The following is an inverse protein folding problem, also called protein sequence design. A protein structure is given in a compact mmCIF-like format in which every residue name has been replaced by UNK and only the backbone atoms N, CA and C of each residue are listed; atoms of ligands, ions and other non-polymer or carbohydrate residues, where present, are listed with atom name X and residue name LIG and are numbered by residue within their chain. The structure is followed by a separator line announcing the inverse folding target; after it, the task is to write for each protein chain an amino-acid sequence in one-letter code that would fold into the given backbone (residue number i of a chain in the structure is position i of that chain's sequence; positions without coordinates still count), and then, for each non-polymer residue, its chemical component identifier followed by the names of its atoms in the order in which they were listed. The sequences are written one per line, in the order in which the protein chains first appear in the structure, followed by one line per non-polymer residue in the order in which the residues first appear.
data_IF_647869095470
#
_entry.id   IF_647869095470
#
_cell.length_a   1.000
_cell.length_b   1.000
_cell.length_c   1.000
_cell.angle_alpha   90.00
_cell.angle_beta   90.00
_cell.angle_gamma   90.00
#
_symmetry.space_group_name_H-M   'P 1'
#
loop_
_entity.id
_entity.type
_entity.pdbx_description
1 polymer ?
#
# COMPACT_ATOMS: atom_id res chain seq x y z
N UNK A 1 25.75 -34.13 88.23
CA UNK A 1 24.85 -34.81 88.71
C UNK A 1 24.77 -36.22 87.50
N UNK A 2 25.62 -36.45 87.76
CA UNK A 2 26.14 -37.74 86.44
C UNK A 2 25.53 -39.13 86.46
N UNK A 3 25.72 -39.52 84.92
CA UNK A 3 25.30 -41.29 85.10
C UNK A 3 24.11 -41.80 84.26
N UNK A 4 23.66 -42.12 83.48
CA UNK A 4 23.26 -43.16 82.70
C UNK A 4 23.94 -43.97 82.03
N UNK A 5 24.28 -44.95 81.90
CA UNK A 5 24.95 -46.12 80.56
C UNK A 5 24.57 -47.14 80.47
N UNK A 6 24.76 -47.59 79.26
CA UNK A 6 24.53 -48.89 78.99
C UNK A 6 24.29 -49.24 77.14
N UNK A 7 24.96 -50.40 77.00
CA UNK A 7 25.30 -49.56 75.54
C UNK A 7 25.42 -50.64 73.75
N UNK A 8 25.50 -50.39 72.88
CA UNK A 8 25.81 -51.34 71.88
C UNK A 8 25.57 -52.52 71.43
N UNK A 9 24.71 -52.76 70.65
CA UNK A 9 24.85 -54.07 69.30
C UNK A 9 25.10 -53.49 67.90
N UNK A 10 26.01 -53.60 67.18
CA UNK A 10 26.46 -53.49 65.91
C UNK A 10 25.63 -53.85 64.93
N UNK A 11 25.22 -53.37 63.70
CA UNK A 11 24.68 -53.93 62.37
C UNK A 11 25.12 -53.41 61.31
N UNK A 12 26.43 -54.01 60.93
CA UNK A 12 26.46 -53.74 59.70
C UNK A 12 25.68 -54.02 58.33
N UNK A 13 25.01 -53.22 57.51
CA UNK A 13 24.04 -53.75 56.46
C UNK A 13 24.09 -52.83 55.13
N UNK A 14 24.79 -52.94 53.72
CA UNK A 14 25.15 -53.22 52.79
C UNK A 14 23.75 -52.61 52.33
N UNK A 15 23.43 -51.46 51.37
CA UNK A 15 22.28 -51.13 50.99
C UNK A 15 22.46 -49.51 49.59
N UNK A 16 22.94 -50.85 48.36
CA UNK A 16 22.13 -50.02 47.12
C UNK A 16 21.70 -48.70 46.86
N UNK A 17 23.01 -48.56 45.79
CA UNK A 17 22.89 -46.90 45.41
C UNK A 17 21.96 -46.74 44.25
N UNK A 18 20.38 -46.54 44.38
CA UNK A 18 19.62 -46.21 43.26
C UNK A 18 20.02 -45.11 42.19
N UNK A 19 20.88 -45.41 41.18
CA UNK A 19 20.87 -44.85 40.30
C UNK A 19 19.66 -44.78 39.15
N UNK A 20 18.42 -43.72 39.48
CA UNK A 20 17.30 -43.54 38.64
C UNK A 20 17.54 -42.86 37.08
N UNK A 21 18.15 -43.99 36.29
CA UNK A 21 17.83 -43.25 34.86
C UNK A 21 16.18 -42.46 34.28
N UNK A 22 16.58 -41.16 34.40
CA UNK A 22 15.37 -40.83 33.88
C UNK A 22 15.66 -41.17 32.46
N UNK A 23 14.40 -41.78 31.85
CA UNK A 23 14.03 -41.82 30.85
C UNK A 23 13.25 -40.39 30.23
N UNK A 24 13.96 -39.73 29.44
CA UNK A 24 13.15 -38.63 28.87
C UNK A 24 12.28 -39.35 27.67
N UNK A 25 11.06 -39.12 28.68
CA UNK A 25 9.69 -39.89 27.88
C UNK A 25 9.54 -38.94 26.59
N UNK A 26 9.92 -39.54 25.83
CA UNK A 26 8.78 -38.73 23.98
C UNK A 26 8.14 -38.54 24.08
N UNK A 27 7.15 -37.08 24.01
CA UNK A 27 6.26 -37.29 24.41
C UNK A 27 5.70 -37.30 22.96
N UNK A 28 4.84 -38.39 22.57
CA UNK A 28 3.86 -38.73 21.44
C UNK A 28 2.69 -38.00 21.21
N UNK A 29 2.84 -37.37 20.47
CA UNK A 29 1.61 -36.51 19.85
C UNK A 29 0.31 -37.42 18.86
N UNK A 30 -0.75 -37.10 18.90
CA UNK A 30 -1.40 -37.83 18.02
C UNK A 30 -2.41 -36.83 17.46
N UNK A 31 -2.69 -36.93 16.52
CA UNK A 31 -3.86 -36.13 15.44
C UNK A 31 -5.07 -36.78 15.51
N UNK A 32 -6.35 -35.91 16.02
CA UNK A 32 -7.52 -36.63 15.76
C UNK A 32 -8.10 -35.56 14.78
N UNK A 33 -8.93 -36.16 14.10
CA UNK A 33 -9.82 -35.75 12.83
C UNK A 33 -11.10 -36.41 12.11
N UNK A 34 -11.79 -35.75 11.78
CA UNK A 34 -13.05 -36.61 11.61
C UNK A 34 -12.73 -37.34 9.83
N UNK A 35 -13.23 -38.18 10.05
CA UNK A 35 -12.91 -39.43 8.59
C UNK A 35 -14.20 -38.90 8.21
N UNK A 36 -14.33 -39.73 6.76
CA UNK A 36 -15.22 -40.15 5.69
C UNK A 36 -16.75 -40.01 5.97
N UNK A 37 -16.53 -41.08 6.95
CA UNK A 37 -18.34 -41.30 7.71
C UNK A 37 -18.43 -40.42 8.55
N UNK A 38 -17.69 -39.24 8.95
CA UNK A 38 -17.62 -38.58 10.13
C UNK A 38 -17.50 -39.17 11.11
N UNK A 39 -16.61 -40.22 11.66
CA UNK A 39 -16.32 -40.60 12.85
C UNK A 39 -14.73 -39.77 13.34
N UNK A 40 -14.61 -39.43 14.24
CA UNK A 40 -13.64 -38.99 15.14
C UNK A 40 -12.53 -40.13 15.08
N UNK A 41 -11.46 -40.04 14.41
CA UNK A 41 -10.08 -40.52 14.59
C UNK A 41 -9.12 -39.84 15.10
N UNK A 42 -8.42 -40.69 16.08
CA UNK A 42 -6.98 -40.41 16.58
C UNK A 42 -6.40 -41.14 15.82
N UNK A 43 -5.32 -40.72 15.30
CA UNK A 43 -3.79 -41.36 14.45
C UNK A 43 -2.45 -40.51 14.87
N UNK A 44 -1.87 -41.27 15.13
CA UNK A 44 -0.43 -40.89 14.96
C UNK A 44 0.31 -40.13 13.39
N UNK A 45 -0.34 -40.77 12.91
CA UNK A 45 -0.28 -39.96 11.12
C UNK A 45 -1.33 -39.43 11.02
N UNK A 46 -1.36 -38.02 10.05
CA UNK A 46 -2.55 -37.18 9.54
C UNK A 46 -2.40 -37.50 8.31
N UNK A 47 -3.41 -38.21 7.60
CA UNK A 47 -3.58 -38.38 5.74
C UNK A 47 -3.80 -36.98 5.47
N UNK A 48 -3.18 -37.08 4.36
CA UNK A 48 -3.11 -35.49 3.72
C UNK A 48 -4.56 -34.92 3.50
N UNK A 49 -5.16 -35.62 3.13
CA UNK A 49 -7.17 -35.63 2.68
C UNK A 49 -7.91 -35.47 3.77
N UNK A 50 -7.05 -35.06 4.89
CA UNK A 50 -7.90 -34.66 6.00
C UNK A 50 -7.39 -33.41 6.81
N UNK A 51 -5.90 -33.03 6.27
CA UNK A 51 -5.23 -31.81 6.47
C UNK A 51 -6.28 -30.44 6.20
N UNK A 52 -6.77 -30.44 5.68
CA UNK A 52 -7.50 -29.38 4.85
C UNK A 52 -9.01 -29.19 5.85
N UNK A 53 -9.23 -30.62 6.55
CA UNK A 53 -10.88 -29.95 6.95
C UNK A 53 -10.63 -29.77 8.26
N UNK A 54 -9.29 -29.68 9.30
CA UNK A 54 -8.87 -28.87 10.16
C UNK A 54 -8.66 -30.33 11.41
N UNK A 55 -7.92 -30.16 12.19
CA UNK A 55 -7.73 -31.07 13.52
C UNK A 55 -7.22 -30.97 14.57
N UNK A 56 -6.79 -31.52 15.72
CA UNK A 56 -6.64 -31.40 16.74
C UNK A 56 -5.29 -32.13 17.18
N UNK A 57 -4.03 -31.79 17.71
CA UNK A 57 -3.30 -32.02 18.39
C UNK A 57 -3.25 -32.75 19.92
N UNK A 58 -3.28 -33.63 19.84
CA UNK A 58 -3.85 -34.39 21.31
C UNK A 58 -2.63 -34.69 22.19
N UNK A 59 -2.35 -35.30 23.41
CA UNK A 59 -1.50 -35.80 24.19
C UNK A 59 -1.71 -37.03 24.34
N UNK A 60 -0.96 -38.25 24.67
CA UNK A 60 -1.02 -39.15 24.50
C UNK A 60 -2.15 -39.98 26.15
N UNK A 61 -2.85 -38.91 27.00
CA UNK A 61 -3.83 -38.66 27.71
C UNK A 61 -5.36 -37.93 27.02
N UNK A 62 -5.36 -37.92 25.61
CA UNK A 62 -5.99 -37.32 25.46
C UNK A 62 -6.61 -36.32 24.85
N UNK A 63 -5.73 -35.04 25.50
CA UNK A 63 -6.48 -33.55 26.18
C UNK A 63 -5.49 -33.26 24.28
N UNK A 64 -6.32 -31.94 24.72
CA UNK A 64 -6.01 -30.95 23.43
C UNK A 64 -5.05 -30.38 23.49
N UNK A 65 -3.93 -30.48 22.84
CA UNK A 65 -2.75 -29.21 23.11
C UNK A 65 -2.86 -28.41 21.87
N UNK A 66 -3.69 -28.53 21.02
CA UNK A 66 -3.78 -27.48 19.71
C UNK A 66 -5.10 -28.15 18.83
N UNK A 67 -5.63 -26.92 18.21
CA UNK A 67 -6.95 -27.26 17.31
C UNK A 67 -6.34 -26.63 15.93
N UNK A 68 -6.21 -27.33 15.04
CA UNK A 68 -5.96 -26.75 13.75
C UNK A 68 -7.34 -26.31 12.62
N UNK A 69 -7.82 -25.20 12.53
CA UNK A 69 -8.67 -25.01 11.98
C UNK A 69 -9.12 -25.64 10.50
N UNK A 70 -10.27 -25.60 9.49
CA UNK A 70 -10.50 -25.88 8.51
C UNK A 70 -9.49 -24.98 7.81
N UNK A 71 -9.36 -25.32 6.67
CA UNK A 71 -9.03 -24.82 5.53
C UNK A 71 -10.55 -23.68 4.74
N UNK A 72 -10.13 -22.24 5.00
CA UNK A 72 -11.46 -21.54 4.85
C UNK A 72 -11.92 -22.02 3.37
N UNK A 73 -13.19 -21.89 3.36
CA UNK A 73 -13.59 -22.37 1.87
C UNK A 73 -13.33 -20.85 0.70
N UNK A 74 -13.45 -21.48 -0.25
CA UNK A 74 -13.82 -20.16 -1.23
C UNK A 74 -14.24 -18.89 -1.54
N UNK A 75 -15.50 -19.17 -0.71
CA UNK A 75 -16.55 -18.32 -0.51
C UNK A 75 -16.09 -17.55 0.66
N UNK A 76 -15.55 -17.76 1.83
CA UNK A 76 -14.59 -17.59 3.24
C UNK A 76 -13.54 -16.53 2.69
N UNK A 77 -12.42 -17.00 1.90
CA UNK A 77 -11.60 -16.49 1.56
C UNK A 77 -11.94 -15.13 0.91
N UNK A 78 -12.52 -15.17 0.08
CA UNK A 78 -13.43 -13.97 -0.80
C UNK A 78 -13.67 -13.05 0.24
N UNK A 79 -14.65 -13.16 0.45
CA UNK A 79 -15.29 -12.64 1.72
C UNK A 79 -14.36 -11.49 2.91
N UNK A 80 -13.13 -12.69 3.35
CA UNK A 80 -12.43 -12.39 3.88
C UNK A 80 -11.22 -11.09 3.14
N UNK A 81 -10.83 -11.72 2.06
CA UNK A 81 -9.94 -10.55 0.92
C UNK A 81 -10.76 -9.52 0.51
N UNK A 82 -12.07 -9.27 0.45
CA UNK A 82 -12.79 -8.23 0.53
C UNK A 82 -12.71 -7.71 1.41
N UNK A 83 -12.89 -7.82 2.70
CA UNK A 83 -13.32 -7.53 4.53
C UNK A 83 -11.61 -6.94 4.39
N UNK A 84 -10.58 -7.28 4.34
CA UNK A 84 -9.25 -6.37 4.67
C UNK A 84 -8.96 -5.72 3.07
N UNK A 85 -9.45 -5.87 2.11
CA UNK A 85 -9.56 -4.55 1.30
C UNK A 85 -9.93 -3.29 1.66
N UNK A 86 -11.52 -3.42 2.24
CA UNK A 86 -11.73 -2.61 2.37
C UNK A 86 -11.24 -1.50 4.06
N UNK A 87 -11.03 -2.43 4.68
CA UNK A 87 -10.26 -1.94 5.92
C UNK A 87 -9.07 -1.37 5.13
N UNK A 88 -8.35 -1.45 4.39
CA UNK A 88 -6.78 -1.11 3.65
C UNK A 88 -7.26 0.07 3.04
N UNK A 89 -8.23 0.08 2.29
CA UNK A 89 -8.93 1.50 1.99
C UNK A 89 -9.78 2.20 2.55
N UNK A 90 -10.22 1.81 3.83
CA UNK A 90 -10.66 3.00 4.96
C UNK A 90 -9.43 3.30 5.52
N UNK A 91 -8.56 2.39 5.73
CA UNK A 91 -7.30 3.20 6.90
C UNK A 91 -6.69 4.39 6.23
N UNK A 92 -6.46 4.14 4.70
CA UNK A 92 -5.52 5.02 3.69
C UNK A 92 -6.63 6.26 3.57
N UNK A 93 -7.87 6.02 3.74
CA UNK A 93 -8.71 7.18 3.63
C UNK A 93 -8.28 8.11 4.61
N UNK A 94 -8.25 7.41 6.12
CA UNK A 94 -8.35 8.26 7.75
C UNK A 94 -6.85 9.19 7.26
N UNK A 95 -5.94 8.49 6.82
CA UNK A 95 -4.56 8.80 6.72
C UNK A 95 -4.69 10.14 5.90
N UNK A 96 -5.49 9.97 4.45
CA UNK A 96 -5.37 10.85 3.88
C UNK A 96 -6.31 12.16 4.40
N UNK A 97 -7.44 11.72 5.55
CA UNK A 97 -8.28 13.26 5.92
C UNK A 97 -7.14 13.25 7.42
N UNK A 98 -6.21 12.75 7.53
CA UNK A 98 -5.96 13.46 8.76
C UNK A 98 -4.55 14.05 8.36
N UNK A 99 -3.78 14.24 6.87
CA UNK A 99 -2.82 14.71 6.30
C UNK A 99 -3.42 15.84 6.13
N UNK A 100 -4.65 15.88 5.44
CA UNK A 100 -5.42 17.12 4.77
C UNK A 100 -6.16 17.87 5.94
N UNK A 101 -6.11 17.74 7.24
CA UNK A 101 -6.64 18.63 8.32
C UNK A 101 -4.96 18.98 8.74
N UNK A 102 -4.31 18.45 8.76
CA UNK A 102 -2.52 18.78 8.90
C UNK A 102 -2.07 19.66 8.36
N UNK A 103 -2.38 19.78 6.96
CA UNK A 103 -1.87 20.14 6.14
C UNK A 103 -2.41 22.16 5.79
N UNK A 104 -3.61 22.02 6.48
CA UNK A 104 -4.41 23.36 6.09
C UNK A 104 -4.94 23.15 7.36
N UNK A 105 -4.76 24.53 8.19
CA UNK A 105 -5.29 25.12 9.73
C UNK A 105 -6.92 25.25 9.41
N UNK A 106 -7.58 25.94 8.37
CA UNK A 106 -8.85 26.14 8.30
C UNK A 106 -9.41 25.66 6.56
N UNK A 107 -10.73 25.77 6.70
CA UNK A 107 -11.60 25.95 4.99
C UNK A 107 -10.42 26.89 3.99
N UNK A 108 -10.62 27.95 4.93
CA UNK A 108 -10.18 29.55 3.86
C UNK A 108 -8.95 29.30 3.93
N UNK A 109 -7.77 28.94 4.35
CA UNK A 109 -6.22 28.62 4.22
C UNK A 109 -6.39 27.31 3.23
N UNK A 110 -6.90 26.11 2.62
CA UNK A 110 -7.22 25.16 1.95
C UNK A 110 -7.41 25.95 0.67
N UNK A 111 -8.99 26.80 0.45
CA UNK A 111 -9.21 27.81 -0.45
C UNK A 111 -8.06 29.01 -1.12
N UNK A 112 -7.30 29.28 -0.17
CA UNK A 112 -6.19 30.40 -0.84
C UNK A 112 -4.90 29.15 -1.32
N UNK A 113 -4.87 27.33 -0.71
CA UNK A 113 -4.38 27.16 -1.41
C UNK A 113 -4.18 26.41 -2.53
N UNK A 114 -5.57 26.44 -3.23
CA UNK A 114 -5.63 26.06 -4.26
C UNK A 114 -6.25 27.43 -5.40
N UNK A 115 -6.40 28.28 -4.72
CA UNK A 115 -6.10 30.07 -5.87
C UNK A 115 -4.53 30.43 -5.77
N UNK A 116 -3.76 29.81 -5.14
CA UNK A 116 -2.56 30.53 -5.90
C UNK A 116 -2.00 29.14 -6.49
N UNK A 117 -1.90 27.73 -6.49
CA UNK A 117 -1.62 26.84 -7.29
C UNK A 117 -2.50 26.96 -8.64
N UNK A 118 -3.74 27.55 -8.93
CA UNK A 118 -4.45 27.45 -10.25
C UNK A 118 -3.62 28.97 -10.89
N UNK A 119 -3.85 29.84 -10.21
CA UNK A 119 -2.76 31.41 -10.61
C UNK A 119 -1.55 30.96 -11.05
N UNK A 120 -0.63 29.92 -10.22
CA UNK A 120 0.55 29.67 -10.82
C UNK A 120 0.25 29.04 -12.03
N UNK A 121 -0.21 27.85 -12.39
CA UNK A 121 -0.22 27.42 -13.49
C UNK A 121 -1.17 28.02 -14.51
N UNK A 122 -2.46 29.05 -14.23
CA UNK A 122 -2.53 29.93 -15.34
C UNK A 122 -1.35 30.98 -16.05
N UNK A 123 -0.88 31.50 -15.03
CA UNK A 123 0.45 32.37 -15.75
C UNK A 123 1.26 31.72 -16.19
N UNK A 124 1.67 30.41 -15.99
CA UNK A 124 2.42 29.51 -16.84
C UNK A 124 2.28 29.65 -18.15
N UNK A 125 0.99 29.02 -18.14
CA UNK A 125 -0.25 28.87 -19.01
C UNK A 125 0.47 30.42 -20.24
N UNK A 126 -0.38 31.30 -19.73
CA UNK A 126 -0.03 32.98 -20.44
C UNK A 126 1.07 32.74 -21.29
N UNK A 127 2.04 32.64 -20.40
CA UNK A 127 3.46 32.81 -20.90
C UNK A 127 4.05 31.81 -21.93
N UNK A 128 3.28 30.62 -22.07
CA UNK A 128 3.74 29.57 -22.86
C UNK A 128 2.74 30.56 -23.92
N UNK A 129 2.12 30.66 -24.27
CA UNK A 129 0.67 31.51 -25.19
C UNK A 129 1.30 32.60 -26.00
N UNK A 130 2.45 33.39 -24.68
CA UNK A 130 2.83 34.47 -25.33
C UNK A 130 3.75 34.29 -26.34
N UNK A 131 4.72 33.11 -26.08
CA UNK A 131 5.59 32.20 -26.71
C UNK A 131 5.24 31.74 -28.12
N UNK A 132 3.95 31.45 -28.07
CA UNK A 132 3.58 30.89 -29.41
C UNK A 132 3.36 32.22 -29.87
N UNK A 133 2.63 33.48 -29.66
CA UNK A 133 2.66 34.51 -30.43
C UNK A 133 4.16 34.68 -31.05
N UNK A 134 5.15 35.38 -30.34
CA UNK A 134 6.40 35.47 -30.58
C UNK A 134 6.99 34.32 -31.80
N UNK A 135 6.45 33.13 -31.66
CA UNK A 135 7.09 32.31 -32.76
C UNK A 135 6.47 32.58 -33.89
N UNK A 136 5.12 31.90 -33.68
CA UNK A 136 4.18 32.83 -35.01
C UNK A 136 4.95 33.89 -35.80
N UNK A 137 5.23 34.96 -35.11
CA UNK A 137 5.71 36.05 -35.64
C UNK A 137 7.20 35.94 -36.13
N UNK A 138 8.01 35.00 -35.71
CA UNK A 138 9.20 34.51 -36.66
C UNK A 138 8.84 33.94 -37.52
N UNK A 139 8.16 32.68 -37.71
CA UNK A 139 7.36 32.08 -38.89
C UNK A 139 6.99 32.85 -40.26
N UNK A 140 6.00 33.89 -39.50
CA UNK A 140 5.58 34.82 -40.71
C UNK A 140 6.62 36.00 -41.17
N UNK A 141 7.51 36.21 -40.49
CA UNK A 141 8.37 36.59 -41.18
C UNK A 141 9.99 35.97 -42.10
N UNK A 142 10.15 34.87 -41.32
CA UNK A 142 10.65 33.65 -42.83
C UNK A 142 10.00 33.49 -43.72
N UNK A 143 8.48 33.01 -43.39
CA UNK A 143 8.00 33.20 -44.80
C UNK A 143 7.59 34.88 -45.57
N UNK A 144 7.80 35.46 -45.35
CA UNK A 144 8.05 36.76 -46.07
C UNK A 144 9.29 36.92 -46.86
N UNK A 145 10.38 36.11 -46.09
CA UNK A 145 11.24 36.25 -47.13
C UNK A 145 11.35 35.39 -48.27
N UNK A 146 10.83 33.93 -47.72
CA UNK A 146 11.03 33.33 -48.99
C UNK A 146 10.17 33.54 -50.06
N UNK A 147 8.62 34.62 -49.48
CA UNK A 147 7.96 34.57 -50.87
C UNK A 147 8.83 36.04 -51.67
N UNK A 148 10.05 36.98 -51.10
CA UNK A 148 10.57 37.79 -52.16
C UNK A 148 11.72 37.20 -52.67
N UNK A 149 12.05 35.88 -52.14
CA UNK A 149 12.84 34.78 -53.49
C UNK A 149 12.34 34.14 -54.68
N UNK A 150 10.89 33.85 -54.55
CA UNK A 150 9.89 33.13 -54.85
C UNK A 150 9.45 34.44 -56.19
N UNK A 151 9.17 35.50 -55.66
CA UNK A 151 8.95 36.66 -56.55
C UNK A 151 9.97 37.35 -57.21
N UNK A 152 11.31 36.99 -57.06
CA UNK A 152 12.50 37.44 -57.71
C UNK A 152 12.96 36.28 -58.53
N UNK A 153 11.88 34.86 -58.67
CA UNK A 153 12.14 34.00 -59.45
C UNK A 153 13.92 33.07 -58.78
N UNK A 154 13.96 33.54 -57.71
CA UNK A 154 15.43 32.79 -57.27
C UNK A 154 14.85 31.62 -56.05
N UNK A 155 15.61 30.86 -55.99
CA UNK A 155 15.18 29.35 -55.59
C UNK A 155 15.19 30.04 -53.63
N UNK A 156 14.43 29.29 -52.89
CA UNK A 156 14.60 29.79 -51.48
C UNK A 156 15.86 29.03 -50.94
N UNK A 157 16.55 29.86 -50.04
CA UNK A 157 17.83 29.49 -49.62
C UNK A 157 17.67 28.28 -48.66
N UNK A 158 18.20 26.90 -48.20
CA UNK A 158 17.95 26.44 -47.32
C UNK A 158 17.87 26.83 -46.11
N UNK A 159 19.20 27.57 -45.69
CA UNK A 159 18.77 28.35 -44.45
C UNK A 159 17.06 28.63 -44.20
N UNK A 160 16.89 29.46 -44.81
CA UNK A 160 14.74 29.44 -44.43
C UNK A 160 14.12 28.51 -44.10
N UNK A 161 14.45 27.44 -44.92
CA UNK A 161 13.80 26.52 -44.91
C UNK A 161 14.13 25.76 -43.77
N UNK A 162 15.06 25.28 -43.43
CA UNK A 162 15.78 25.09 -42.10
C UNK A 162 15.36 25.86 -41.21
N UNK A 163 15.03 26.91 -40.76
CA UNK A 163 14.61 27.78 -40.32
C UNK A 163 13.34 27.80 -39.73
N UNK A 164 12.02 27.45 -40.86
CA UNK A 164 10.98 27.26 -41.09
C UNK A 164 10.65 26.28 -40.11
N UNK A 165 11.28 24.77 -40.61
CA UNK A 165 11.22 23.73 -40.41
C UNK A 165 11.66 23.52 -38.61
N UNK A 166 12.18 24.35 -38.01
CA UNK A 166 12.73 24.74 -36.36
C UNK A 166 11.97 25.33 -36.08
N UNK A 167 11.52 26.52 -36.40
CA UNK A 167 10.32 27.27 -35.99
C UNK A 167 9.24 26.55 -35.61
N UNK A 168 8.47 25.91 -36.59
CA UNK A 168 7.05 24.90 -36.79
C UNK A 168 7.28 23.69 -35.47
N UNK A 169 8.65 23.41 -35.29
CA UNK A 169 8.87 21.87 -34.37
C UNK A 169 8.78 22.74 -32.72
N UNK A 170 9.47 24.20 -33.20
CA UNK A 170 9.47 24.57 -31.61
C UNK A 170 8.00 24.52 -31.35
N UNK A 171 7.23 25.64 -32.05
CA UNK A 171 5.87 26.09 -31.68
C UNK A 171 4.74 24.73 -31.69
N UNK A 172 4.80 23.34 -32.23
CA UNK A 172 4.10 22.14 -31.63
C UNK A 172 4.48 22.17 -30.11
N UNK A 173 5.82 21.55 -30.26
CA UNK A 173 6.12 21.58 -28.52
C UNK A 173 6.13 22.30 -27.70
N UNK A 174 5.76 23.83 -28.27
CA UNK A 174 4.96 24.42 -26.98
C UNK A 174 3.25 24.42 -26.65
N UNK A 175 2.63 23.91 -27.83
CA UNK A 175 1.16 24.02 -27.89
C UNK A 175 1.15 22.81 -26.64
N UNK A 176 1.97 21.70 -27.34
CA UNK A 176 1.47 20.37 -26.78
C UNK A 176 1.94 20.77 -24.99
N UNK A 177 2.94 21.26 -24.54
CA UNK A 177 3.12 21.77 -23.35
C UNK A 177 2.00 22.79 -23.18
N UNK A 178 1.54 22.92 -23.69
CA UNK A 178 0.03 24.09 -23.51
C UNK A 178 -0.73 23.35 -22.75
N UNK A 179 -1.49 22.27 -23.94
CA UNK A 179 -2.34 20.75 -23.46
C UNK A 179 -2.01 20.43 -22.58
N UNK A 180 -1.15 20.04 -21.50
CA UNK A 180 -0.65 19.40 -20.63
C UNK A 180 -1.11 20.26 -19.36
N UNK A 181 -0.33 21.60 -19.59
CA UNK A 181 -0.75 22.12 -18.82
C UNK A 181 -1.95 22.54 -18.10
N UNK A 182 -3.10 22.73 -19.32
CA UNK A 182 -4.90 22.89 -19.05
C UNK A 182 -5.35 21.73 -17.98
N UNK A 183 -4.27 20.64 -18.72
CA UNK A 183 -4.89 18.82 -18.03
C UNK A 183 -4.62 19.18 -16.84
N UNK A 184 -3.23 20.08 -16.45
CA UNK A 184 -2.88 19.73 -15.28
C UNK A 184 -3.25 20.93 -14.26
N UNK A 185 -3.79 21.98 -14.81
CA UNK A 185 -4.83 23.48 -14.28
C UNK A 185 -6.18 22.34 -14.07
N UNK A 186 -7.13 21.76 -14.78
CA UNK A 186 -8.38 20.82 -14.18
C UNK A 186 -8.17 20.25 -13.12
N UNK A 187 -7.47 19.06 -13.45
CA UNK A 187 -6.79 18.26 -12.61
C UNK A 187 -6.85 18.26 -11.24
N UNK A 188 -6.23 19.69 -11.28
CA UNK A 188 -5.29 20.44 -9.70
C UNK A 188 -6.76 21.18 -9.30
N UNK A 189 -8.28 21.91 -9.75
CA UNK A 189 -8.93 22.40 -9.63
C UNK A 189 -9.79 21.62 -9.32
N UNK A 190 -10.32 20.02 -10.10
CA UNK A 190 -11.07 19.25 -9.46
C UNK A 190 -10.53 18.22 -7.93
N UNK A 191 -9.11 18.15 -7.65
CA UNK A 191 -8.09 17.71 -6.49
C UNK A 191 -9.18 18.36 -5.64
N UNK A 192 -8.35 19.69 -5.88
CA UNK A 192 -8.72 20.83 -4.38
C UNK A 192 -10.14 20.80 -4.15
N UNK A 193 -10.86 20.74 -5.08
CA UNK A 193 -12.20 20.56 -4.36
C UNK A 193 -13.12 19.78 -4.49
N UNK A 194 -12.65 18.97 -4.12
CA UNK A 194 -13.51 16.93 -4.00
C UNK A 194 -12.20 17.02 -2.16
N UNK A 195 -11.35 17.45 -2.18
CA UNK A 195 -10.41 18.13 -1.02
C UNK A 195 -11.37 18.93 -0.09
N UNK A 196 -11.73 20.37 -0.47
CA UNK A 196 -12.44 21.36 -0.04
C UNK A 196 -14.09 20.76 0.60
N UNK A 197 -14.44 19.70 -0.04
CA UNK A 197 -15.86 19.08 0.00
C UNK A 197 -15.39 18.09 1.21
N UNK A 198 -14.54 17.05 1.12
CA UNK A 198 -14.42 16.48 2.26
C UNK A 198 -13.51 17.08 3.43
N UNK A 199 -13.02 18.12 3.28
CA UNK A 199 -12.55 18.76 4.64
C UNK A 199 -13.70 19.41 5.30
N UNK A 200 -14.69 20.13 4.58
CA UNK A 200 -15.65 20.10 5.64
C UNK A 200 -17.01 19.13 6.70
N UNK A 201 -16.48 17.85 5.30
CA UNK A 201 -17.32 16.38 6.33
C UNK A 201 -16.28 16.40 7.63
N UNK A 202 -14.95 16.12 7.13
CA UNK A 202 -14.50 15.70 8.31
C UNK A 202 -14.12 16.71 9.40
N UNK A 203 -13.78 18.32 9.38
CA UNK A 203 -13.77 18.73 10.36
C UNK A 203 -15.18 19.06 11.08
N UNK A 204 -16.68 18.61 10.72
CA UNK A 204 -17.53 18.87 10.96
C UNK A 204 -17.47 17.33 13.13
N UNK A 205 -17.27 16.21 11.69
CA UNK A 205 -17.05 14.92 12.54
C UNK A 205 -16.16 15.05 13.85
N UNK A 206 -14.78 16.06 13.38
CA UNK A 206 -14.06 15.91 14.77
C UNK A 206 -14.28 17.01 15.71
N UNK A 207 -15.26 17.88 15.27
CA UNK A 207 -15.53 19.11 16.19
C UNK A 207 -17.35 18.13 17.10
N UNK A 208 -17.63 17.28 16.58
CA UNK A 208 -18.42 16.69 17.65
C UNK A 208 -18.17 15.55 18.28
N UNK A 209 -17.18 15.06 18.08
CA UNK A 209 -16.23 14.19 19.31
C UNK A 209 -15.73 15.04 20.23
#
# INVERSE_FOLDING_TARGET
MNICFQPIIRNISLALVLCSVNAAATEINFFRYKNEQGTLVTSTILPPKFATRGYEIVNSQGDILEVVAPAMTPEERAEYERKNKEAILAEQQREKDRDLLLRYADIRELQKAKDRKVKELESSIAILKNNTTGLLSQIESEQQKAVRYERDGKEIPLSILEALDSLYFELESVRDLIVLRQEELEKVRLEFDANIVRYRIISKQVNRN
#
